data_IF_636706638856
#
_entry.id   IF_636706638856
#
_cell.length_a   1.000
_cell.length_b   1.000
_cell.length_c   1.000
_cell.angle_alpha   90.00
_cell.angle_beta   90.00
_cell.angle_gamma   90.00
#
_symmetry.space_group_name_H-M   'P 1'
#
loop_
_entity.id
_entity.type
_entity.pdbx_description
1 polymer ?
#
# COMPACT_ATOMS: atom_id res chain seq x y z
N UNK A 1 -26.68 3.18 13.65
CA UNK A 1 -25.53 3.00 12.51
C UNK A 1 -26.18 4.10 11.44
N UNK A 2 -24.99 4.97 10.89
CA UNK A 2 -25.21 6.15 10.13
C UNK A 2 -24.82 5.85 9.02
N UNK A 3 -25.87 5.97 8.02
CA UNK A 3 -25.56 5.69 6.74
C UNK A 3 -24.52 6.76 6.21
N UNK A 4 -23.69 6.19 5.72
CA UNK A 4 -22.55 6.88 4.74
C UNK A 4 -23.51 7.63 3.60
N UNK A 5 -23.82 9.03 3.81
CA UNK A 5 -24.08 10.01 2.12
C UNK A 5 -23.43 10.32 1.53
N UNK A 6 -23.62 10.43 0.15
CA UNK A 6 -23.00 10.35 -0.79
C UNK A 6 -22.06 11.97 -0.44
N UNK A 7 -22.50 12.91 0.20
CA UNK A 7 -21.46 13.72 0.83
C UNK A 7 -20.21 13.74 1.84
N UNK A 8 -20.27 12.51 2.17
CA UNK A 8 -19.58 11.50 3.39
C UNK A 8 -18.29 11.33 2.28
N UNK A 9 -18.03 11.02 0.85
CA UNK A 9 -17.30 10.57 0.36
C UNK A 9 -16.18 11.44 -0.51
N UNK A 10 -15.27 11.77 -0.36
CA UNK A 10 -13.99 12.16 -1.01
C UNK A 10 -12.55 11.14 -1.82
N UNK A 11 -12.29 11.58 -2.87
CA UNK A 11 -10.97 11.00 -3.19
C UNK A 11 -9.85 11.67 -2.72
N UNK A 12 -9.25 10.66 -1.91
CA UNK A 12 -8.47 11.47 -1.48
C UNK A 12 -6.51 10.89 -1.63
N UNK A 13 -6.75 10.32 -2.63
CA UNK A 13 -5.69 9.74 -3.73
C UNK A 13 -5.91 9.70 -5.07
N UNK A 14 -5.83 10.61 -6.39
CA UNK A 14 -5.93 10.35 -7.58
C UNK A 14 -4.39 9.68 -7.80
N UNK A 15 -4.70 8.49 -7.96
CA UNK A 15 -3.29 7.47 -8.15
C UNK A 15 -2.82 6.97 -9.21
N UNK A 16 -4.06 6.93 -10.29
CA UNK A 16 -3.93 6.22 -11.50
C UNK A 16 -2.73 4.87 -11.86
N UNK A 17 -3.93 4.22 -10.56
CA UNK A 17 -3.23 2.83 -10.41
C UNK A 17 -4.58 1.98 -11.43
N UNK A 18 -3.63 0.78 -12.16
CA UNK A 18 -3.92 0.40 -13.34
C UNK A 18 -4.83 -0.87 -12.59
N UNK A 19 -4.50 -1.85 -11.37
CA UNK A 19 -5.32 -2.82 -10.35
C UNK A 19 -4.92 -1.86 -8.62
N UNK A 20 -5.91 -1.04 -8.09
CA UNK A 20 -5.81 -0.98 -7.27
C UNK A 20 -6.40 -1.42 -5.49
N UNK A 21 -5.23 -2.32 -5.10
CA UNK A 21 -6.02 -3.46 -4.42
C UNK A 21 -5.28 -3.68 -2.72
N UNK A 22 -6.28 -4.50 -2.29
CA UNK A 22 -5.60 -4.97 -0.44
C UNK A 22 -4.83 -3.56 0.22
N UNK A 23 -6.28 -2.97 0.49
CA UNK A 23 -5.95 -1.94 1.63
C UNK A 23 -5.64 -2.24 2.96
N UNK A 24 -4.73 -2.47 3.52
CA UNK A 24 -4.14 -2.20 5.36
C UNK A 24 -3.22 -1.06 5.74
N UNK A 25 -4.18 -0.99 7.17
CA UNK A 25 -3.32 0.07 7.63
C UNK A 25 -2.05 -0.49 8.78
N UNK A 26 -1.23 0.44 8.22
CA UNK A 26 0.25 0.84 9.35
C UNK A 26 -0.03 1.64 10.75
N UNK A 27 -0.87 1.14 11.66
CA UNK A 27 -1.45 1.92 12.12
C UNK A 27 -0.30 2.50 13.11
N UNK A 28 1.15 1.78 13.32
CA UNK A 28 2.42 2.59 14.12
C UNK A 28 2.88 3.78 13.36
N UNK A 29 3.10 3.69 11.56
CA UNK A 29 3.30 5.00 10.87
C UNK A 29 2.47 5.64 10.66
N UNK A 30 0.91 5.35 10.90
CA UNK A 30 -0.37 6.11 10.35
C UNK A 30 -0.17 6.34 8.79
N UNK A 31 -0.25 5.47 7.78
CA UNK A 31 -0.25 5.41 6.63
C UNK A 31 -1.19 4.05 6.25
N UNK A 32 -1.94 4.44 5.10
CA UNK A 32 -2.44 3.12 4.48
C UNK A 32 -1.37 2.47 3.11
N UNK A 33 -1.39 1.32 3.73
CA UNK A 33 -0.42 0.45 2.66
C UNK A 33 -1.69 -0.27 1.55
N UNK A 34 -1.48 -0.20 0.37
CA UNK A 34 -1.93 -0.63 -0.54
C UNK A 34 -0.86 -1.14 -1.98
N UNK A 35 -1.41 -1.64 -2.56
CA UNK A 35 -0.80 -2.43 -4.49
C UNK A 35 -1.33 -2.00 -5.43
N UNK A 36 -0.61 -1.39 -6.36
CA UNK A 36 -1.17 -1.57 -7.77
C UNK A 36 0.06 -2.94 -8.54
N UNK A 37 -1.05 -4.12 -8.22
CA UNK A 37 -0.92 -5.33 -8.63
C UNK A 37 -0.42 -5.45 -10.17
N UNK A 38 -1.14 -4.66 -11.19
CA UNK A 38 0.26 -4.89 -12.85
C UNK A 38 1.00 -3.80 -12.83
N UNK A 39 0.93 -2.54 -11.81
CA UNK A 39 2.29 -1.80 -11.87
C UNK A 39 3.67 -2.13 -10.98
N UNK A 40 2.93 -3.29 -10.36
CA UNK A 40 3.97 -3.93 -9.84
C UNK A 40 4.25 -2.99 -8.08
N UNK A 41 3.69 -2.07 -8.06
CA UNK A 41 3.73 -1.08 -6.90
C UNK A 41 3.14 -1.18 -5.85
N UNK A 42 4.19 -1.20 -4.27
CA UNK A 42 3.59 -1.44 -3.30
C UNK A 42 3.42 0.38 -2.51
N UNK A 43 1.96 0.92 -2.54
CA UNK A 43 1.80 2.46 -2.10
C UNK A 43 1.83 2.68 -0.55
N UNK A 44 2.63 3.44 -0.25
CA UNK A 44 2.31 4.10 1.18
C UNK A 44 1.50 5.23 1.33
N UNK A 45 0.18 5.21 1.36
CA UNK A 45 -0.21 6.65 1.75
C UNK A 45 -0.48 7.57 3.16
N UNK A 46 -0.26 8.77 3.03
CA UNK A 46 -0.35 9.41 4.46
C UNK A 46 -1.55 10.42 4.34
N UNK A 47 -2.74 10.07 5.13
CA UNK A 47 -4.05 10.92 5.08
C UNK A 47 -3.78 12.38 5.50
N UNK A 48 -2.59 12.88 6.27
CA UNK A 48 -2.46 14.20 6.82
C UNK A 48 -1.35 14.71 6.33
N UNK A 49 -0.88 14.43 5.12
CA UNK A 49 0.22 15.14 4.26
C UNK A 49 -0.49 14.80 2.98
N UNK A 50 -1.55 14.11 2.64
CA UNK A 50 -1.94 13.60 1.29
C UNK A 50 -0.53 12.99 0.58
N UNK A 51 0.68 12.51 0.58
CA UNK A 51 1.78 12.38 0.25
C UNK A 51 1.24 10.86 0.02
N UNK A 52 2.08 10.20 -1.33
CA UNK A 52 2.02 8.87 -1.39
C UNK A 52 3.58 8.48 -1.63
N UNK A 53 3.89 7.34 -1.11
CA UNK A 53 5.26 7.20 -1.52
C UNK A 53 4.99 5.25 -2.30
N UNK A 54 5.24 5.41 -3.38
CA UNK A 54 5.25 4.88 -4.40
C UNK A 54 6.63 3.65 -4.60
N UNK A 55 6.86 2.09 -4.37
CA UNK A 55 8.04 1.32 -4.47
C UNK A 55 7.37 0.35 -5.59
N UNK A 56 8.47 0.47 -6.61
CA UNK A 56 8.49 -0.86 -7.64
C UNK A 56 9.49 -2.06 -6.98
N UNK A 57 8.59 -2.87 -6.90
CA UNK A 57 9.35 -4.13 -6.19
C UNK A 57 9.11 -5.35 -7.26
N UNK A 58 9.12 -4.70 -8.36
CA UNK A 58 9.59 -5.33 -9.63
C UNK A 58 9.34 -6.45 -10.50
N UNK A 59 7.95 -6.92 -9.72
CA UNK A 59 7.01 -7.96 -10.01
C UNK A 59 5.86 -7.84 -9.46
N UNK A 60 4.38 -8.30 -10.15
CA UNK A 60 3.22 -8.38 -9.50
C UNK A 60 3.35 -8.75 -8.45
N UNK A 61 2.53 -7.95 -7.12
CA UNK A 61 2.38 -8.07 -5.86
C UNK A 61 0.50 -8.06 -5.56
N UNK A 62 0.58 -9.34 -5.07
CA UNK A 62 -1.16 -9.62 -4.73
C UNK A 62 -1.50 -9.09 -3.18
N UNK A 63 -0.67 -9.14 -2.21
CA UNK A 63 -1.07 -8.36 -1.15
C UNK A 63 0.38 -7.41 -0.64
N UNK A 64 0.49 -7.06 0.67
CA UNK A 64 0.97 -6.16 1.34
C UNK A 64 0.62 -5.48 2.53
N UNK A 65 1.64 -6.01 3.57
CA UNK A 65 1.07 -5.75 5.02
C UNK A 65 2.09 -5.70 6.27
N UNK A 66 1.96 -4.63 7.24
CA UNK A 66 2.67 -4.32 8.35
C UNK A 66 3.09 -5.77 8.65
N UNK A 67 4.67 -6.27 9.03
CA UNK A 67 5.39 -7.04 9.47
C UNK A 67 5.70 -6.87 10.73
N UNK A 68 5.58 -7.02 11.78
CA UNK A 68 5.71 -7.06 13.28
C UNK A 68 7.33 -6.63 13.92
N UNK A 69 8.09 -7.37 12.98
CA UNK A 69 9.42 -7.15 13.19
C UNK A 69 10.39 -6.36 11.89
N UNK A 70 9.16 -5.38 11.97
CA UNK A 70 9.61 -4.53 10.90
C UNK A 70 9.47 -4.60 9.67
N UNK A 71 9.75 -3.88 8.61
CA UNK A 71 9.52 -3.87 7.09
C UNK A 71 8.05 -3.90 6.70
N UNK A 72 7.72 -4.34 5.47
CA UNK A 72 6.39 -4.67 4.63
C UNK A 72 6.84 -6.32 3.93
N UNK A 73 5.59 -7.33 4.55
CA UNK A 73 5.80 -8.69 4.40
C UNK A 73 5.02 -8.24 2.73
N UNK A 74 5.42 -9.21 1.62
CA UNK A 74 4.81 -9.21 0.28
C UNK A 74 4.28 -10.78 0.26
N UNK A 75 2.90 -10.66 -0.51
CA UNK A 75 3.16 -11.86 -1.51
C UNK A 75 3.21 -11.85 -3.23
N UNK A 76 4.53 -11.66 -3.41
CA UNK A 76 4.94 -11.63 -5.15
C UNK A 76 4.59 -13.02 -5.70
N UNK A 77 4.68 -12.51 -7.38
CA UNK A 77 4.33 -13.82 -8.03
C UNK A 77 5.49 -14.81 -7.79
N UNK A 78 6.56 -14.31 -7.55
CA UNK A 78 7.59 -15.85 -7.14
C UNK A 78 8.14 -15.94 -5.93
N UNK A 79 6.83 -15.83 -4.78
CA UNK A 79 6.93 -16.01 -3.42
C UNK A 79 6.63 -14.84 -2.59
N UNK A 80 6.76 -15.32 -1.34
CA UNK A 80 7.05 -14.18 -0.11
C UNK A 80 8.05 -13.35 -0.20
N UNK A 81 7.97 -12.17 0.41
CA UNK A 81 9.60 -11.15 0.08
C UNK A 81 8.64 -10.04 1.14
N UNK A 82 10.61 -9.31 1.75
CA UNK A 82 10.15 -8.41 2.77
C UNK A 82 10.70 -7.61 1.56
N UNK A 83 9.75 -6.20 1.59
CA UNK A 83 10.78 -4.84 1.49
C UNK A 83 10.67 -3.81 3.03
N UNK A 84 12.10 -3.42 3.08
CA UNK A 84 12.88 -2.88 3.39
C UNK A 84 12.47 -1.36 3.18
N UNK A 85 11.49 -0.58 3.85
CA UNK A 85 11.19 0.87 3.57
C UNK A 85 12.52 2.05 3.87
N UNK A 86 13.13 1.62 4.51
CA UNK A 86 14.72 2.50 4.50
C UNK A 86 15.33 2.84 2.99
N UNK A 87 15.36 1.50 2.12
CA UNK A 87 16.19 1.18 0.98
C UNK A 87 15.58 0.61 0.07
N UNK A 88 13.94 0.48 0.62
CA UNK A 88 13.22 -0.12 -0.88
C UNK A 88 13.45 -1.73 -1.28
N UNK A 89 14.62 -2.19 -0.95
CA UNK A 89 15.00 -3.24 -1.05
C UNK A 89 13.84 -4.37 -0.96
N UNK A 90 13.42 -5.40 -1.68
CA UNK A 90 12.70 -6.33 -1.43
C UNK A 90 13.96 -7.73 -1.46
N UNK A 91 13.98 -8.38 0.13
CA UNK A 91 14.44 -9.67 0.58
C UNK A 91 13.71 -10.60 0.23
#
# INVERSE_FOLDING_TARGET
MDLITPGDIEVVLDAHADVGEGPTWDTEAYKLIWIDIVGNIVHRYNPTTSEDESIDVGQPVGAAAPRAAGGIVLALRDGFGILDIASGDVQ
#
